data_IF_478764312048
#
_entry.id   IF_478764312048
#
_cell.length_a   1.000
_cell.length_b   1.000
_cell.length_c   1.000
_cell.angle_alpha   90.00
_cell.angle_beta   90.00
_cell.angle_gamma   90.00
#
_symmetry.space_group_name_H-M   'P 1'
#
loop_
_entity.id
_entity.type
_entity.pdbx_description
1 polymer ?
#
# COMPACT_ATOMS: atom_id res chain seq x y z
N UNK A 1 6.87 -16.10 -47.96
CA UNK A 1 6.58 -15.45 -47.19
C UNK A 1 5.80 -13.93 -47.46
N UNK A 2 4.86 -13.52 -47.59
CA UNK A 2 4.09 -12.61 -48.23
C UNK A 2 3.94 -11.02 -47.19
N UNK A 3 4.57 -9.81 -47.72
CA UNK A 3 4.56 -8.90 -47.10
C UNK A 3 3.44 -8.09 -46.38
N UNK A 4 1.95 -9.14 -46.74
CA UNK A 4 1.30 -8.58 -45.05
C UNK A 4 1.01 -9.70 -43.90
N UNK A 5 1.44 -10.18 -44.17
CA UNK A 5 1.72 -11.14 -42.48
C UNK A 5 2.80 -10.55 -41.60
N UNK A 6 4.05 -9.46 -42.49
CA UNK A 6 4.57 -8.80 -41.38
C UNK A 6 3.99 -7.24 -40.87
N UNK A 7 3.16 -6.80 -41.36
CA UNK A 7 2.08 -5.63 -41.07
C UNK A 7 1.33 -5.96 -39.57
N UNK A 8 0.48 -7.16 -40.21
CA UNK A 8 -0.13 -7.63 -38.93
C UNK A 8 0.68 -7.80 -37.56
N UNK A 9 1.66 -8.74 -37.83
CA UNK A 9 2.60 -8.53 -36.52
C UNK A 9 3.38 -7.39 -35.91
N UNK A 10 3.82 -6.66 -37.14
CA UNK A 10 3.96 -5.42 -36.41
C UNK A 10 2.61 -4.59 -36.13
N UNK A 11 1.55 -4.34 -36.07
CA UNK A 11 0.50 -3.80 -35.60
C UNK A 11 -0.09 -4.73 -34.27
N UNK A 12 0.22 -5.75 -34.26
CA UNK A 12 0.14 -6.60 -32.99
C UNK A 12 1.03 -6.00 -32.14
N UNK A 13 2.42 -5.92 -32.24
CA UNK A 13 3.49 -5.34 -31.26
C UNK A 13 3.12 -4.11 -30.92
N UNK A 14 2.74 -3.04 -32.31
CA UNK A 14 2.53 -1.67 -31.47
C UNK A 14 1.42 -2.06 -30.28
N UNK A 15 0.48 -2.54 -30.78
CA UNK A 15 -0.51 -2.57 -29.96
C UNK A 15 -0.29 -2.80 -28.27
N UNK A 16 0.78 -3.86 -28.59
CA UNK A 16 1.11 -4.27 -27.03
C UNK A 16 1.37 -3.67 -26.05
N UNK A 17 3.03 -2.74 -27.53
CA UNK A 17 3.30 -1.63 -26.82
C UNK A 17 2.93 -0.58 -26.00
N UNK A 18 2.01 0.35 -26.93
CA UNK A 18 0.86 1.14 -26.79
C UNK A 18 -0.22 0.99 -25.62
N UNK A 19 -0.64 -0.15 -25.16
CA UNK A 19 -1.66 -1.08 -23.78
C UNK A 19 -0.57 -1.13 -22.98
N UNK A 20 0.74 -0.69 -22.80
CA UNK A 20 1.31 -0.53 -21.03
C UNK A 20 1.74 1.08 -21.60
N UNK A 21 0.47 1.23 -20.53
CA UNK A 21 0.31 2.38 -19.83
C UNK A 21 1.66 2.02 -18.55
N UNK A 22 2.77 2.47 -19.23
CA UNK A 22 3.96 2.12 -17.99
C UNK A 22 3.62 3.40 -16.88
N UNK A 23 3.15 2.76 -16.01
CA UNK A 23 3.17 3.66 -14.65
C UNK A 23 4.03 4.23 -14.35
N UNK A 24 4.29 5.89 -14.37
CA UNK A 24 5.24 6.55 -14.13
C UNK A 24 6.27 6.01 -13.57
N UNK A 25 7.67 5.85 -13.83
CA UNK A 25 8.47 5.31 -12.53
C UNK A 25 8.53 5.92 -12.08
N UNK A 26 8.79 5.61 -10.25
CA UNK A 26 8.95 6.80 -8.97
C UNK A 26 10.27 6.78 -8.76
N UNK A 27 10.83 8.12 -8.63
CA UNK A 27 11.96 8.62 -8.59
C UNK A 27 12.71 7.58 -7.65
N UNK A 28 13.88 7.52 -7.83
CA UNK A 28 14.71 7.82 -6.32
C UNK A 28 14.38 8.99 -5.07
N UNK A 29 14.32 10.09 -5.65
CA UNK A 29 14.05 10.98 -4.78
C UNK A 29 12.86 11.22 -4.55
N UNK A 30 11.45 10.54 -4.86
CA UNK A 30 10.34 10.66 -4.63
C UNK A 30 10.12 9.68 -3.07
N UNK A 31 11.32 8.55 -3.70
CA UNK A 31 11.13 7.13 -2.40
C UNK A 31 12.10 7.82 -1.15
N UNK A 32 12.49 8.99 -1.51
CA UNK A 32 13.33 9.14 -0.05
C UNK A 32 12.29 10.13 0.56
N UNK A 33 11.34 11.03 -0.62
CA UNK A 33 10.24 11.76 0.35
C UNK A 33 9.56 11.08 1.39
N UNK A 34 9.21 9.66 0.72
CA UNK A 34 8.06 9.02 1.12
C UNK A 34 8.72 8.35 2.78
N UNK A 35 9.98 8.28 2.76
CA UNK A 35 11.09 7.73 4.26
C UNK A 35 11.00 8.91 4.78
N UNK A 36 11.26 9.95 4.55
CA UNK A 36 11.05 11.11 4.67
C UNK A 36 10.22 11.21 5.99
N UNK A 37 9.00 11.50 5.45
CA UNK A 37 7.40 11.23 5.71
C UNK A 37 6.78 10.32 6.68
N UNK A 38 7.51 9.11 6.15
CA UNK A 38 7.10 8.05 7.35
C UNK A 38 7.92 7.97 8.75
N UNK A 39 9.07 9.11 8.84
CA UNK A 39 9.32 9.08 10.39
C UNK A 39 8.19 10.32 11.09
N UNK A 40 7.89 10.80 10.17
CA UNK A 40 6.73 12.11 10.78
C UNK A 40 5.05 11.36 10.96
N UNK A 41 4.92 10.73 12.16
CA UNK A 41 3.52 9.55 12.44
C UNK A 41 2.28 10.21 12.14
N UNK A 42 2.21 11.56 12.39
CA UNK A 42 1.02 11.82 12.54
C UNK A 42 0.94 12.66 10.56
N UNK A 43 1.97 13.31 10.46
CA UNK A 43 1.99 13.61 8.46
C UNK A 43 1.66 12.59 7.59
N UNK A 44 2.26 11.11 8.10
CA UNK A 44 2.61 9.98 7.11
C UNK A 44 0.91 9.97 6.48
N UNK A 45 0.32 9.60 8.24
CA UNK A 45 -1.30 8.94 8.21
C UNK A 45 -2.46 10.56 7.33
N UNK A 46 -2.13 11.30 7.12
CA UNK A 46 -2.69 12.51 6.21
C UNK A 46 -2.94 11.74 5.20
N UNK A 47 -0.87 11.93 4.36
CA UNK A 47 -0.88 12.11 3.76
C UNK A 47 -1.29 10.95 2.70
N UNK A 48 -0.91 9.93 3.48
CA UNK A 48 -1.30 8.17 2.97
C UNK A 48 -3.16 8.61 2.81
N UNK A 49 -3.92 8.95 3.53
CA UNK A 49 -4.89 9.22 2.69
C UNK A 49 -5.07 9.97 1.61
N UNK A 50 -4.57 11.13 1.70
CA UNK A 50 -4.57 11.61 0.07
C UNK A 50 -3.65 10.57 -0.95
N UNK A 51 -2.85 10.13 -1.07
CA UNK A 51 -2.52 9.47 -2.02
C UNK A 51 -3.11 8.41 -2.43
N UNK A 52 -3.98 7.66 -1.37
CA UNK A 52 -5.27 6.61 -1.24
C UNK A 52 -6.31 6.94 -2.41
N UNK A 53 -6.59 7.86 -1.79
CA UNK A 53 -7.84 8.82 -3.04
C UNK A 53 -7.95 9.58 -4.06
N UNK A 54 -5.77 9.85 -4.17
CA UNK A 54 -6.06 10.49 -5.63
C UNK A 54 -6.08 9.68 -6.48
N UNK A 55 -6.63 10.04 -7.59
CA UNK A 55 -7.69 9.33 -8.72
C UNK A 55 -6.40 10.05 -10.14
N UNK A 56 -5.77 11.01 -9.76
CA UNK A 56 -4.52 11.20 -10.91
C UNK A 56 -3.47 11.05 -10.70
N UNK A 57 -2.55 10.77 -9.46
CA UNK A 57 -1.73 10.68 -9.11
C UNK A 57 -1.00 8.93 -9.88
N UNK A 58 0.19 8.64 -9.22
CA UNK A 58 1.16 7.86 -9.67
C UNK A 58 0.57 6.26 -9.16
N UNK A 59 -0.27 5.20 -10.00
CA UNK A 59 -0.92 4.61 -9.26
C UNK A 59 -0.12 3.28 -8.39
N UNK A 60 1.29 3.14 -8.65
CA UNK A 60 2.45 2.68 -7.51
C UNK A 60 1.77 3.51 -6.31
N UNK A 61 2.39 4.26 -6.21
CA UNK A 61 2.16 5.30 -5.05
C UNK A 61 0.86 5.18 -4.04
N UNK A 62 0.03 5.43 -5.36
CA UNK A 62 -1.83 5.08 -4.33
C UNK A 62 -2.12 3.54 -4.12
N UNK A 63 -0.98 2.70 -4.49
CA UNK A 63 -1.43 0.79 -4.37
C UNK A 63 -0.69 0.94 -3.05
N UNK A 64 0.75 1.65 -3.10
CA UNK A 64 1.34 1.45 -1.58
C UNK A 64 0.68 2.40 -0.61
N UNK A 65 -0.15 3.17 -0.85
CA UNK A 65 -1.10 4.13 0.22
C UNK A 65 -1.78 3.04 1.00
N UNK A 66 -2.80 2.52 -0.43
CA UNK A 66 -3.84 1.87 0.00
C UNK A 66 -3.26 0.34 0.99
N UNK A 67 -2.09 0.04 0.55
CA UNK A 67 -1.83 -1.33 1.19
C UNK A 67 -1.33 -1.26 2.68
N UNK A 68 -0.84 -0.14 2.95
CA UNK A 68 0.09 0.83 4.43
C UNK A 68 -1.12 0.82 5.14
N UNK A 69 -2.12 1.57 4.60
CA UNK A 69 -3.62 1.63 5.54
C UNK A 69 -4.23 0.18 5.83
N UNK A 70 -3.96 -0.60 5.55
CA UNK A 70 -4.60 -2.13 5.21
C UNK A 70 -3.63 -2.63 6.68
N UNK A 71 -2.21 -2.36 6.68
CA UNK A 71 -0.97 -2.96 7.45
C UNK A 71 -1.52 -2.42 9.20
N UNK A 72 -2.01 -0.68 8.86
CA UNK A 72 -2.19 -0.53 9.88
C UNK A 72 -3.84 -0.80 10.41
N UNK A 73 -4.47 -0.91 9.67
CA UNK A 73 -6.17 -1.69 10.36
C UNK A 73 -5.50 -2.98 10.62
N UNK A 74 -5.03 -3.98 10.32
CA UNK A 74 -4.42 -5.50 10.75
C UNK A 74 -3.71 -4.84 11.86
N UNK A 75 -2.57 -3.88 12.39
CA UNK A 75 -2.07 -4.06 13.38
C UNK A 75 -2.86 -3.55 14.80
N UNK A 76 -3.89 -2.04 14.37
CA UNK A 76 -4.60 -2.44 15.42
C UNK A 76 -5.65 -3.32 15.97
N UNK A 77 -6.05 -4.16 14.76
CA UNK A 77 -6.98 -5.64 14.99
C UNK A 77 -6.34 -6.09 15.98
N UNK A 78 -5.19 -6.78 15.59
CA UNK A 78 -3.89 -7.10 16.59
C UNK A 78 -3.55 -6.84 17.77
N UNK A 79 -3.59 -5.18 18.08
CA UNK A 79 -3.32 -4.78 19.48
C UNK A 79 -4.71 -4.87 20.13
N UNK A 80 -5.63 -4.44 19.92
CA UNK A 80 -6.62 -4.83 20.27
C UNK A 80 -6.98 -6.40 20.93
N UNK A 81 -7.02 -7.21 19.93
CA UNK A 81 -7.21 -8.49 20.55
C UNK A 81 -6.01 -9.08 21.59
N UNK A 82 -4.83 -8.49 21.30
CA UNK A 82 -4.00 -8.76 22.10
C UNK A 82 -4.08 -7.73 24.26
N UNK A 83 -4.56 -6.50 23.80
CA UNK A 83 -4.92 -6.10 24.80
C UNK A 83 -6.13 -6.58 25.45
N UNK A 84 -7.45 -7.34 24.95
CA UNK A 84 -8.13 -7.97 25.44
C UNK A 84 -7.78 -9.28 26.13
N UNK A 85 -6.66 -10.17 25.91
CA UNK A 85 -6.04 -10.82 26.20
C UNK A 85 -5.95 -11.40 27.25
N UNK A 86 -4.89 -10.00 27.52
CA UNK A 86 -3.96 -9.60 28.87
C UNK A 86 -4.93 -8.61 29.70
N UNK A 87 -5.79 -8.35 29.59
CA UNK A 87 -6.76 -8.01 30.22
C UNK A 87 -7.48 -8.93 31.08
N UNK A 88 -8.11 -9.62 29.82
CA UNK A 88 -8.37 -11.30 30.78
C UNK A 88 -7.74 -12.22 31.94
N UNK A 89 -6.28 -12.18 31.55
CA UNK A 89 -5.33 -13.20 31.66
C UNK A 89 -5.22 -12.06 33.08
N UNK A 90 -5.02 -11.02 33.14
CA UNK A 90 -4.47 -10.19 34.25
C UNK A 90 -5.98 -10.25 35.81
N UNK A 91 -6.75 -10.24 34.74
CA UNK A 91 -8.37 -10.56 35.40
C UNK A 91 -8.11 -11.95 36.60
N UNK A 92 -8.17 -12.40 35.81
CA UNK A 92 -8.18 -14.46 36.28
C UNK A 92 -7.26 -14.09 37.50
N UNK A 93 -5.48 -13.57 37.46
CA UNK A 93 -4.59 -13.44 38.25
C UNK A 93 -5.65 -13.21 39.46
N UNK A 94 -5.64 -11.67 39.37
CA UNK A 94 -5.55 -10.48 40.13
C UNK A 94 -7.16 -11.70 41.19
N UNK A 95 -7.81 -12.06 40.73
CA UNK A 95 -9.16 -12.86 41.19
C UNK A 95 -8.33 -14.25 42.24
N UNK A 96 -7.59 -14.78 41.92
CA UNK A 96 -6.60 -16.26 42.53
C UNK A 96 -5.55 -15.15 43.83
N UNK A 97 -5.39 -13.70 43.83
CA UNK A 97 -4.91 -13.26 44.98
C UNK A 97 -5.81 -12.89 45.83
N UNK A 98 -7.04 -12.53 45.68
CA UNK A 98 -7.91 -11.90 46.36
C UNK A 98 -8.55 -12.76 47.35
N UNK A 99 -8.70 -14.12 46.83
CA UNK A 99 -9.72 -14.92 47.44
C UNK A 99 -9.21 -16.33 47.57
#
# INVERSE_FOLDING_TARGET
MNERNYDSDQQSRRIYETGREEAPVITLGEWIGIFFLLMLPIVNLVLLFIWAVDAQGNPTRRNFARAYLIFIGIGILFAVLLMGMMAGLVMRLTEHMVY
#
